data_IF_855939661068
#
_entry.id   IF_855939661068
#
_cell.length_a   1.000
_cell.length_b   1.000
_cell.length_c   1.000
_cell.angle_alpha   90.00
_cell.angle_beta   90.00
_cell.angle_gamma   90.00
#
_symmetry.space_group_name_H-M   'P 1'
#
loop_
_entity.id
_entity.type
_entity.pdbx_description
1 polymer ?
#
# COMPACT_ATOMS: atom_id res chain seq x y z
N UNK A 1 -4.40 -6.84 -22.53
CA UNK A 1 -3.80 -5.44 -21.49
C UNK A 1 -3.10 -5.12 -21.87
N UNK A 2 -2.92 -3.97 -23.13
CA UNK A 2 -1.76 -3.30 -23.43
C UNK A 2 -1.72 -2.16 -22.97
N UNK A 3 -0.21 -1.95 -21.68
CA UNK A 3 -0.06 -1.44 -21.41
C UNK A 3 1.19 -0.10 -21.82
N UNK A 4 0.21 0.96 -22.75
CA UNK A 4 1.49 1.93 -23.26
C UNK A 4 1.85 3.33 -22.52
N UNK A 5 3.31 2.93 -22.32
CA UNK A 5 4.15 4.08 -21.58
C UNK A 5 4.36 5.50 -22.19
N UNK A 6 3.35 6.56 -21.60
CA UNK A 6 3.22 7.96 -22.11
C UNK A 6 4.65 8.06 -21.67
N UNK A 7 5.38 9.17 -23.07
CA UNK A 7 6.83 9.87 -22.78
C UNK A 7 6.59 10.98 -22.16
N UNK A 8 7.08 11.34 -21.31
CA UNK A 8 8.00 12.35 -20.94
C UNK A 8 8.33 12.30 -19.45
N UNK A 9 9.89 12.39 -19.38
CA UNK A 9 10.59 12.16 -18.17
C UNK A 9 11.52 13.27 -17.85
N UNK A 10 11.29 14.25 -17.18
CA UNK A 10 11.41 15.26 -16.26
C UNK A 10 11.30 15.38 -14.59
N UNK A 11 12.44 15.22 -14.30
CA UNK A 11 13.15 14.71 -12.72
C UNK A 11 12.65 14.79 -11.35
N UNK A 12 10.84 15.00 -11.32
CA UNK A 12 10.62 15.10 -10.72
C UNK A 12 9.45 14.09 -10.11
N UNK A 13 9.37 13.00 -10.70
CA UNK A 13 7.83 11.71 -11.00
C UNK A 13 8.72 10.66 -10.10
N UNK A 14 8.48 10.59 -8.81
CA UNK A 14 7.10 9.46 -8.47
C UNK A 14 5.70 9.62 -8.80
N UNK A 15 5.86 8.35 -9.86
CA UNK A 15 4.70 8.33 -10.94
C UNK A 15 3.56 9.30 -10.63
N UNK A 16 3.38 10.52 -10.85
CA UNK A 16 1.73 10.97 -10.66
C UNK A 16 1.67 10.66 -11.82
N UNK A 17 0.28 10.04 -11.60
CA UNK A 17 -1.07 9.59 -12.45
C UNK A 17 -1.70 11.05 -11.55
N UNK A 18 -1.25 12.13 -12.20
CA UNK A 18 -2.18 13.25 -12.10
C UNK A 18 -3.69 13.81 -12.86
N UNK A 19 -4.85 14.42 -12.68
CA UNK A 19 -5.25 14.85 -11.62
C UNK A 19 -6.73 14.72 -11.36
N UNK A 20 -7.25 14.79 -9.76
CA UNK A 20 -8.28 15.46 -10.22
C UNK A 20 -8.20 16.11 -8.55
N UNK A 21 -8.20 17.10 -7.87
CA UNK A 21 -7.59 17.87 -6.58
C UNK A 21 -9.17 17.53 -5.93
N UNK A 22 -8.88 16.10 -5.07
CA UNK A 22 -9.91 15.22 -4.22
C UNK A 22 -9.73 16.83 -2.64
N UNK A 23 -10.26 17.59 -3.01
CA UNK A 23 -10.24 18.31 -1.28
C UNK A 23 -11.32 17.43 -0.82
N UNK A 24 -10.36 16.10 -0.18
CA UNK A 24 -11.42 15.54 0.78
C UNK A 24 -11.86 16.00 2.18
N UNK A 25 -12.91 16.54 2.13
CA UNK A 25 -13.23 17.25 3.87
C UNK A 25 -12.56 16.35 4.82
N UNK A 26 -12.81 16.55 5.96
CA UNK A 26 -12.30 16.12 7.46
C UNK A 26 -13.99 15.37 7.58
N UNK A 27 -14.98 16.16 6.99
CA UNK A 27 -16.41 14.91 7.01
C UNK A 27 -16.58 13.86 7.01
N UNK A 28 -15.63 13.81 5.40
CA UNK A 28 -15.58 12.32 4.40
C UNK A 28 -14.87 11.61 5.41
N UNK A 29 -13.75 11.46 6.02
CA UNK A 29 -13.28 10.66 7.34
C UNK A 29 -14.39 10.14 8.46
N UNK A 30 -15.38 11.33 8.80
CA UNK A 30 -16.54 10.78 9.91
C UNK A 30 -17.60 9.86 9.57
N UNK A 31 -17.74 9.31 8.08
CA UNK A 31 -18.34 8.04 7.63
C UNK A 31 -17.88 6.86 7.26
N UNK A 32 -16.44 6.77 7.21
CA UNK A 32 -15.73 5.66 7.29
C UNK A 32 -15.71 5.35 8.57
N UNK A 33 -17.09 4.19 8.59
CA UNK A 33 -17.23 3.55 10.09
C UNK A 33 -15.98 2.11 10.70
N UNK A 34 -14.91 2.26 9.66
CA UNK A 34 -13.93 1.10 10.04
C UNK A 34 -12.74 2.11 10.19
N UNK A 35 -12.17 1.38 11.15
CA UNK A 35 -10.46 2.44 11.41
C UNK A 35 -9.78 1.43 11.83
N UNK A 36 -8.77 0.71 10.99
CA UNK A 36 -7.82 -0.15 11.56
C UNK A 36 -6.49 0.56 11.15
N UNK A 37 -5.81 -0.29 12.30
CA UNK A 37 -4.21 0.61 12.17
C UNK A 37 -3.52 -0.71 11.81
N UNK A 38 -2.82 -0.55 10.83
CA UNK A 38 -2.05 -1.68 9.90
C UNK A 38 -0.32 -1.39 10.08
N UNK A 39 0.20 -2.40 10.83
CA UNK A 39 1.88 -2.14 10.56
C UNK A 39 2.19 -2.86 9.23
N UNK A 40 2.87 -2.41 8.32
CA UNK A 40 3.23 -2.75 7.22
C UNK A 40 5.32 -2.47 7.15
N UNK A 41 5.64 -4.23 6.65
CA UNK A 41 6.94 -4.22 6.24
C UNK A 41 7.40 -4.77 5.08
N UNK A 42 7.93 -3.59 4.33
CA UNK A 42 8.00 -3.92 3.23
C UNK A 42 9.77 -4.59 3.44
N UNK A 43 9.82 -5.80 2.73
CA UNK A 43 11.53 -6.28 2.21
C UNK A 43 12.30 -5.25 1.87
N UNK A 44 13.57 -5.80 2.33
CA UNK A 44 14.82 -4.62 1.68
C UNK A 44 15.33 -5.90 0.51
N UNK A 45 15.45 -4.46 -0.20
CA UNK A 45 15.99 -5.04 -1.59
C UNK A 45 17.49 -4.71 -1.73
N UNK A 46 18.55 -5.19 -1.25
CA UNK A 46 20.07 -4.84 -1.22
C UNK A 46 20.64 -4.45 -2.40
N UNK A 47 21.25 -3.24 -2.06
CA UNK A 47 21.63 -2.41 -0.68
C UNK A 47 20.64 -1.30 -0.08
N UNK A 48 19.66 -1.83 -0.22
CA UNK A 48 18.16 -0.42 0.14
C UNK A 48 17.74 -1.28 1.43
N UNK A 49 17.74 -0.45 2.00
CA UNK A 49 17.13 -0.92 3.40
C UNK A 49 15.63 -1.30 3.24
N UNK A 50 15.32 -1.83 4.12
CA UNK A 50 13.79 -2.43 4.05
C UNK A 50 12.70 -0.73 4.78
N UNK A 51 11.54 -0.46 4.18
CA UNK A 51 11.00 0.48 4.89
C UNK A 51 9.50 -0.48 5.70
N UNK A 52 9.26 0.21 6.51
CA UNK A 52 8.32 0.18 7.43
C UNK A 52 6.97 1.38 7.78
N UNK A 53 5.76 1.21 7.70
CA UNK A 53 4.52 2.19 7.89
C UNK A 53 4.01 1.61 8.71
N UNK A 54 3.46 2.58 9.54
CA UNK A 54 1.98 2.51 10.16
C UNK A 54 1.05 3.56 9.71
N UNK A 55 0.14 2.44 9.26
CA UNK A 55 -1.16 3.22 8.60
C UNK A 55 -2.59 2.84 9.21
N UNK A 56 -3.08 4.18 9.20
CA UNK A 56 -4.66 4.23 9.28
C UNK A 56 -5.44 4.10 8.34
N UNK A 57 -5.73 2.75 8.38
CA UNK A 57 -7.07 2.28 6.66
C UNK A 57 -8.31 2.29 7.20
N UNK A 58 -8.95 2.94 6.62
CA UNK A 58 -10.61 3.32 6.08
C UNK A 58 -10.98 2.42 5.11
N UNK A 59 -12.04 1.85 5.07
CA UNK A 59 -13.28 1.29 4.01
C UNK A 59 -14.15 1.95 3.45
N UNK A 60 -15.06 1.82 2.59
CA UNK A 60 -15.97 2.35 1.87
C UNK A 60 -16.88 1.58 1.33
N UNK A 61 -17.91 0.86 1.36
CA UNK A 61 -18.61 0.09 0.25
C UNK A 61 -19.77 0.85 -0.02
N UNK A 62 -20.04 1.65 -1.33
CA UNK A 62 -21.10 2.40 -1.91
C UNK A 62 -22.08 1.12 -2.41
N UNK A 63 -22.32 0.36 -2.44
CA UNK A 63 -22.94 -0.47 -3.48
C UNK A 63 -22.09 -0.38 -4.76
N UNK A 64 -22.17 0.56 -5.69
CA UNK A 64 -21.69 0.40 -6.81
C UNK A 64 -20.10 0.90 -6.84
N UNK A 65 -19.27 0.60 -6.09
CA UNK A 65 -17.57 1.66 -6.09
C UNK A 65 -17.59 0.65 -4.66
N UNK A 66 -16.42 0.53 -4.20
CA UNK A 66 -15.42 -0.12 -2.93
C UNK A 66 -14.36 0.61 -3.37
N UNK A 67 -13.89 1.89 -2.04
CA UNK A 67 -13.01 2.64 -1.68
C UNK A 67 -12.42 1.92 -0.63
N UNK A 68 -10.76 1.50 -0.46
CA UNK A 68 -10.36 1.01 0.66
C UNK A 68 -9.09 2.49 0.46
N UNK A 69 -8.67 3.53 1.63
CA UNK A 69 -7.96 4.03 1.75
C UNK A 69 -7.14 4.06 3.08
N UNK A 70 -5.87 5.20 2.85
CA UNK A 70 -5.37 5.32 4.17
C UNK A 70 -4.09 5.90 3.85
N UNK A 71 -3.67 6.26 5.22
CA UNK A 71 -2.48 7.41 5.64
C UNK A 71 -1.47 6.81 7.03
N UNK A 72 -0.69 7.30 6.60
CA UNK A 72 0.10 7.17 8.03
C UNK A 72 0.44 8.05 8.87
N UNK A 73 -0.31 7.32 10.27
CA UNK A 73 -0.47 7.74 11.51
C UNK A 73 1.28 7.41 12.47
N UNK A 74 1.54 8.55 13.50
CA UNK A 74 2.49 8.32 14.63
C UNK A 74 1.36 7.48 15.23
N UNK A 75 1.91 6.57 15.95
CA UNK A 75 1.55 5.27 17.09
C UNK A 75 2.87 4.91 18.16
N UNK A 76 2.67 5.73 19.68
CA UNK A 76 3.53 6.00 20.56
C UNK A 76 3.73 4.22 20.15
N UNK A 77 2.94 3.34 20.67
CA UNK A 77 3.45 1.93 20.59
C UNK A 77 4.21 1.12 19.34
N UNK A 78 3.93 2.07 18.29
CA UNK A 78 5.12 1.52 17.36
C UNK A 78 5.92 2.13 16.78
N UNK A 79 6.94 2.40 17.54
CA UNK A 79 8.09 3.23 17.09
C UNK A 79 8.66 2.44 15.78
N UNK A 80 9.56 3.58 15.23
CA UNK A 80 10.58 2.65 13.87
C UNK A 80 11.04 1.37 14.54
N UNK A 81 11.11 0.68 13.30
CA UNK A 81 11.69 -0.88 13.72
C UNK A 81 13.16 -1.10 13.07
N UNK A 82 13.66 -1.50 14.13
CA UNK A 82 15.49 -1.47 14.04
C UNK A 82 15.84 -1.81 12.39
N UNK A 83 16.26 -1.54 11.75
CA UNK A 83 16.98 -2.11 10.40
C UNK A 83 15.98 -1.74 9.23
N UNK A 84 14.85 -0.98 9.73
CA UNK A 84 14.18 -0.36 8.66
C UNK A 84 14.22 0.79 8.99
N UNK A 85 13.66 1.74 7.43
CA UNK A 85 13.83 2.97 7.66
C UNK A 85 12.20 3.51 7.97
N UNK A 86 11.72 4.25 8.86
CA UNK A 86 10.15 4.84 9.17
C UNK A 86 9.87 5.56 7.51
N UNK A 87 8.93 4.79 6.90
CA UNK A 87 8.25 5.68 5.19
C UNK A 87 7.15 6.51 5.69
N UNK A 88 6.34 7.12 4.40
CA UNK A 88 5.43 7.78 5.14
C UNK A 88 4.25 8.05 4.24
N UNK A 89 3.50 6.68 4.16
CA UNK A 89 2.01 7.06 3.20
C UNK A 89 1.53 8.38 3.78
N UNK A 90 1.64 9.63 2.72
CA UNK A 90 0.48 10.56 2.54
C UNK A 90 -0.73 9.89 2.60
N UNK A 91 -0.84 9.43 1.57
CA UNK A 91 -2.62 8.99 0.88
C UNK A 91 -2.10 7.24 0.23
N UNK A 92 -2.56 6.54 0.12
CA UNK A 92 -2.72 5.80 -0.27
C UNK A 92 -3.81 4.66 -0.67
N UNK A 93 -4.72 4.66 -1.58
CA UNK A 93 -6.12 4.24 -1.77
C UNK A 93 -6.07 3.27 -3.09
N UNK A 94 -7.46 2.43 -3.03
CA UNK A 94 -7.79 1.71 -4.12
C UNK A 94 -9.44 1.83 -4.50
N UNK A 95 -9.80 2.13 -5.80
CA UNK A 95 -10.81 2.50 -5.96
C UNK A 95 -11.08 0.95 -7.02
N UNK A 96 -12.66 0.63 -6.68
CA UNK A 96 -12.89 -0.79 -7.25
C UNK A 96 -14.25 -0.43 -7.38
N UNK A 97 -14.56 -0.86 -9.44
CA UNK A 97 -15.74 -0.53 -9.95
C UNK A 97 -15.80 -1.78 -10.68
N UNK A 98 -17.00 -2.19 -10.72
CA UNK A 98 -17.94 -3.56 -11.88
C UNK A 98 -17.22 -2.77 -12.88
N UNK A 99 -17.13 -3.52 -13.93
CA UNK A 99 -17.58 -3.52 -15.50
C UNK A 99 -18.83 -3.93 -15.52
N UNK A 100 -19.46 -3.25 -16.72
CA UNK A 100 -20.68 -3.70 -17.71
C UNK A 100 -20.58 -5.40 -18.11
N UNK A 101 -19.16 -5.58 -17.87
CA UNK A 101 -19.12 -7.08 -18.31
C UNK A 101 -18.31 -7.39 -17.23
N UNK A 102 -18.32 -9.40 -17.17
CA UNK A 102 -17.64 -9.80 -15.76
C UNK A 102 -16.37 -9.08 -15.48
N UNK A 103 -16.08 -8.72 -14.05
CA UNK A 103 -14.93 -8.68 -13.92
C UNK A 103 -15.33 -7.41 -13.03
N UNK A 104 -14.16 -6.65 -13.03
CA UNK A 104 -13.86 -5.27 -12.19
C UNK A 104 -12.61 -4.23 -12.79
N UNK A 105 -12.90 -3.24 -12.66
CA UNK A 105 -11.38 -2.31 -12.73
C UNK A 105 -11.17 -1.71 -11.23
N UNK A 106 -9.68 -2.05 -11.31
CA UNK A 106 -9.27 -1.54 -10.15
C UNK A 106 -8.16 -0.50 -9.98
N UNK A 107 -8.17 0.69 -9.42
CA UNK A 107 -7.43 2.06 -9.50
C UNK A 107 -7.08 1.75 -8.18
N UNK A 108 -4.69 1.95 -8.58
CA UNK A 108 -4.81 2.05 -7.57
C UNK A 108 -3.79 3.61 -6.99
N UNK A 109 -4.49 4.09 -5.73
CA UNK A 109 -3.43 5.69 -5.75
C UNK A 109 -2.53 5.80 -5.05
N UNK A 110 -1.27 6.20 -4.58
CA UNK A 110 -0.28 6.13 -3.90
C UNK A 110 0.97 7.57 -3.77
N UNK A 111 0.70 7.85 -2.28
CA UNK A 111 1.25 9.02 -2.30
C UNK A 111 2.18 8.72 -1.33
N UNK A 112 3.73 8.20 -1.25
CA UNK A 112 4.34 7.97 -0.59
C UNK A 112 5.39 8.66 -0.49
N UNK A 113 5.88 8.78 0.72
CA UNK A 113 7.87 9.71 0.86
C UNK A 113 8.32 8.14 1.75
N UNK A 114 9.31 7.70 0.52
CA UNK A 114 10.51 5.98 1.38
C UNK A 114 11.35 6.86 2.46
N UNK A 115 11.23 7.88 2.60
CA UNK A 115 12.52 8.38 3.22
C UNK A 115 13.53 8.33 2.88
N UNK A 116 14.50 9.51 2.73
CA UNK A 116 16.18 9.17 1.36
C UNK A 116 15.16 9.27 0.02
N UNK A 117 16.63 9.42 -0.38
CA UNK A 117 16.81 9.10 -1.91
C UNK A 117 16.51 8.02 -2.64
N UNK A 118 15.50 6.84 -2.69
CA UNK A 118 16.05 5.60 -3.91
C UNK A 118 16.88 5.94 -5.48
N UNK A 119 17.48 5.03 -5.32
CA UNK A 119 18.29 4.66 -6.33
C UNK A 119 17.59 4.93 -7.89
N UNK A 120 18.07 5.72 -8.98
CA UNK A 120 16.84 5.86 -9.94
C UNK A 120 17.05 4.43 -11.02
N UNK A 121 18.01 3.29 -10.16
CA UNK A 121 17.59 2.26 -11.16
C UNK A 121 16.61 1.20 -10.53
N UNK A 122 16.81 1.18 -8.94
CA UNK A 122 15.62 0.74 -7.86
C UNK A 122 14.12 1.15 -8.50
N UNK A 123 13.89 2.58 -9.32
CA UNK A 123 13.02 3.07 -9.30
C UNK A 123 12.49 2.52 -10.27
N UNK A 124 13.08 2.38 -11.19
CA UNK A 124 12.86 2.03 -12.81
C UNK A 124 12.54 -0.11 -12.48
N UNK A 125 13.23 -0.51 -11.52
CA UNK A 125 13.00 -1.87 -11.54
C UNK A 125 11.45 -2.03 -10.46
N UNK A 126 10.76 -1.30 -9.59
CA UNK A 126 10.01 -1.47 -8.76
C UNK A 126 8.55 -1.02 -10.11
N UNK A 127 9.12 -0.16 -11.05
CA UNK A 127 7.85 0.25 -11.92
C UNK A 127 7.72 -0.94 -12.68
N UNK A 128 8.82 -0.84 -14.16
CA UNK A 128 8.88 -1.44 -14.79
C UNK A 128 8.62 -3.17 -14.71
N UNK A 129 9.44 -3.62 -13.57
CA UNK A 129 9.26 -5.29 -13.39
C UNK A 129 8.49 -5.43 -11.92
N UNK A 130 8.48 -5.09 -10.88
CA UNK A 130 7.59 -5.29 -9.61
C UNK A 130 6.46 -5.02 -9.85
N UNK A 131 6.25 -3.81 -10.39
CA UNK A 131 4.40 -3.31 -10.41
C UNK A 131 3.58 -4.55 -11.25
N UNK A 132 4.07 -4.67 -12.59
CA UNK A 132 3.17 -5.51 -13.15
C UNK A 132 3.13 -7.32 -12.65
N UNK A 133 4.02 -7.75 -12.31
CA UNK A 133 4.27 -8.79 -11.54
C UNK A 133 3.38 -9.07 -10.21
N UNK A 134 3.33 -7.39 -9.70
CA UNK A 134 2.42 -7.56 -8.77
C UNK A 134 1.18 -7.79 -9.17
N UNK A 135 0.79 -7.15 -9.55
CA UNK A 135 -0.89 -7.13 -10.15
C UNK A 135 -1.24 -8.12 -10.85
N UNK A 136 -0.46 -8.15 -11.58
CA UNK A 136 -0.11 -10.36 -12.07
C UNK A 136 -0.61 -11.32 -11.25
N UNK A 137 -0.24 -11.29 -9.76
CA UNK A 137 -0.21 -12.17 -8.31
C UNK A 137 -1.84 -12.06 -8.20
N UNK A 138 -1.76 -10.47 -7.73
CA UNK A 138 -3.35 -10.04 -7.18
C UNK A 138 -4.31 -10.83 -8.38
N UNK A 139 -4.26 -10.51 -9.80
CA UNK A 139 -5.32 -11.20 -10.34
C UNK A 139 -5.28 -13.03 -10.21
N UNK A 140 -4.15 -13.73 -10.03
CA UNK A 140 -4.27 -15.20 -9.69
C UNK A 140 -5.02 -15.20 -8.68
N UNK A 141 -4.41 -14.39 -7.78
CA UNK A 141 -5.22 -14.48 -6.34
C UNK A 141 -6.79 -14.44 -5.71
N UNK A 142 -7.28 -13.44 -6.70
CA UNK A 142 -8.46 -12.97 -6.76
C UNK A 142 -9.21 -14.58 -7.42
N UNK A 143 -8.73 -14.93 -8.66
CA UNK A 143 -9.87 -15.79 -9.29
C UNK A 143 -9.53 -16.95 -8.24
N UNK A 144 -8.51 -17.41 -7.74
CA UNK A 144 -8.00 -18.37 -6.72
C UNK A 144 -9.02 -18.57 -5.54
N UNK A 145 -9.41 -17.36 -5.03
CA UNK A 145 -10.32 -16.63 -3.52
C UNK A 145 -11.16 -17.11 -2.98
N UNK A 146 -12.16 -18.06 -3.70
CA UNK A 146 -13.44 -18.58 -3.76
C UNK A 146 -13.10 -19.47 -3.22
N UNK A 147 -12.02 -20.56 -3.69
CA UNK A 147 -11.63 -21.98 -3.67
C UNK A 147 -11.21 -21.67 -2.03
N UNK A 148 -10.24 -21.01 -2.31
CA UNK A 148 -9.41 -20.66 -1.23
C UNK A 148 -10.00 -20.17 0.02
N UNK A 149 -11.42 -19.43 0.29
CA UNK A 149 -11.69 -18.90 1.61
C UNK A 149 -12.86 -19.83 1.78
N UNK A 150 -13.41 -21.16 0.92
CA UNK A 150 -14.27 -21.96 1.25
C UNK A 150 -13.42 -22.78 2.49
N UNK A 151 -12.40 -23.19 2.52
CA UNK A 151 -11.38 -23.76 3.25
C UNK A 151 -10.83 -23.37 4.21
N UNK A 152 -10.95 -21.97 4.62
CA UNK A 152 -10.38 -20.79 5.20
C UNK A 152 -11.17 -19.75 6.40
N UNK A 153 -11.79 -20.63 6.82
CA UNK A 153 -12.93 -19.81 7.27
C UNK A 153 -14.32 -19.09 6.74
N UNK A 154 -14.55 -19.46 6.09
CA UNK A 154 -15.53 -18.97 4.51
C UNK A 154 -16.27 -18.08 6.02
N UNK A 155 -17.02 -18.16 6.73
CA UNK A 155 -17.94 -17.08 7.87
C UNK A 155 -17.31 -15.83 8.01
N UNK A 156 -16.06 -16.35 8.36
CA UNK A 156 -15.31 -14.95 9.00
C UNK A 156 -15.00 -13.87 8.03
N UNK A 157 -15.67 -12.79 7.45
CA UNK A 157 -15.29 -11.83 6.67
C UNK A 157 -15.09 -10.05 7.99
N UNK A 158 -14.72 -10.08 8.44
CA UNK A 158 -14.84 -8.74 9.48
C UNK A 158 -15.21 -7.44 8.85
N UNK A 159 -14.40 -7.34 7.46
CA UNK A 159 -14.46 -6.35 6.55
C UNK A 159 -16.11 -5.74 5.82
N UNK A 160 -16.71 -7.09 6.11
CA UNK A 160 -18.48 -7.35 5.93
C UNK A 160 -19.09 -6.73 6.90
N UNK A 161 -18.84 -7.92 7.85
CA UNK A 161 -19.19 -7.86 9.11
C UNK A 161 -18.82 -7.18 10.38
N UNK A 162 -18.55 -6.06 11.02
CA UNK A 162 -18.28 -5.03 11.88
C UNK A 162 -18.39 -6.09 13.55
N UNK A 163 -19.03 -6.73 13.44
CA UNK A 163 -19.58 -7.40 15.04
C UNK A 163 -18.36 -8.30 14.95
N UNK A 164 -18.10 -9.28 14.00
CA UNK A 164 -17.07 -10.24 14.22
C UNK A 164 -15.72 -9.38 14.80
N UNK A 165 -15.80 -8.14 14.92
CA UNK A 165 -14.45 -7.33 15.48
C UNK A 165 -14.99 -7.10 16.89
N UNK A 166 -15.94 -6.94 17.59
CA UNK A 166 -16.22 -6.13 18.43
C UNK A 166 -15.36 -6.78 19.73
N UNK A 167 -14.72 -8.06 20.04
CA UNK A 167 -13.52 -8.32 20.65
C UNK A 167 -12.60 -7.81 20.71
N UNK A 168 -12.34 -6.79 19.72
CA UNK A 168 -10.84 -6.61 19.01
C UNK A 168 -10.59 -5.56 19.46
N UNK A 169 -9.27 -4.93 20.43
CA UNK A 169 -9.19 -3.46 21.02
C UNK A 169 -9.52 -2.84 20.09
N UNK A 170 -10.01 -1.38 20.94
CA UNK A 170 -10.69 -0.38 20.08
C UNK A 170 -9.05 0.44 19.81
N UNK A 171 -9.01 1.46 19.30
CA UNK A 171 -7.21 2.17 19.03
C UNK A 171 -7.52 3.12 19.94
N UNK A 172 -6.94 3.31 20.62
CA UNK A 172 -6.07 4.48 21.92
C UNK A 172 -6.02 5.78 20.95
N UNK A 173 -6.38 6.68 20.19
CA UNK A 173 -6.32 7.73 19.74
C UNK A 173 -5.65 8.76 20.41
N UNK A 174 -5.86 8.74 21.82
CA UNK A 174 -3.77 9.72 22.47
C UNK A 174 -2.86 9.19 22.16
N UNK A 175 -3.18 7.72 21.59
CA UNK A 175 -1.63 7.45 21.38
C UNK A 175 -0.79 7.65 19.86
N UNK A 176 -2.00 8.28 19.26
CA UNK A 176 -2.10 8.63 17.66
C UNK A 176 -1.60 10.24 17.18
N UNK A 177 -1.26 10.85 18.21
CA UNK A 177 -0.77 12.42 17.92
C UNK A 177 0.58 12.81 16.92
N UNK A 178 0.26 13.05 16.35
CA UNK A 178 1.42 13.63 15.07
C UNK A 178 2.68 13.77 15.59
N UNK A 179 4.08 13.24 15.77
CA UNK A 179 5.03 13.54 16.03
C UNK A 179 6.28 13.27 14.98
N UNK A 180 7.57 13.96 14.34
CA UNK A 180 8.39 13.37 14.34
C UNK A 180 9.35 12.26 14.76
N UNK A 181 9.42 11.23 14.20
CA UNK A 181 10.15 10.35 14.02
C UNK A 181 11.82 10.72 14.24
N UNK A 182 12.56 10.74 15.39
CA UNK A 182 14.12 10.51 15.11
C UNK A 182 14.84 9.38 14.60
N UNK A 183 15.06 9.78 13.07
CA UNK A 183 15.50 8.61 12.45
C UNK A 183 16.69 8.78 11.73
N UNK A 184 17.82 7.97 11.67
CA UNK A 184 19.11 8.19 10.76
C UNK A 184 18.39 8.06 9.03
N UNK A 185 18.52 9.26 8.35
CA UNK A 185 17.82 9.28 6.86
C UNK A 185 19.43 8.78 6.10
N UNK A 186 19.58 7.69 6.05
CA UNK A 186 20.85 7.31 5.23
C UNK A 186 20.67 7.68 3.58
N UNK A 187 21.39 8.60 3.21
CA UNK A 187 21.28 8.56 1.63
C UNK A 187 21.61 7.21 0.93
N UNK A 188 20.75 6.79 0.30
CA UNK A 188 20.86 5.26 -0.62
C UNK A 188 21.10 5.90 -1.96
N UNK A 189 21.02 6.95 -2.56
CA UNK A 189 21.30 7.36 -4.03
C UNK A 189 22.68 6.33 -4.90
N UNK A 190 23.38 6.72 -4.49
CA UNK A 190 24.52 6.06 -4.91
C UNK A 190 24.67 5.03 -5.07
N UNK A 191 23.62 3.80 -4.33
CA UNK A 191 24.70 2.61 -4.10
C UNK A 191 23.74 1.78 -5.62
N UNK A 192 24.64 1.28 -5.65
CA UNK A 192 24.68 -0.12 -7.10
C UNK A 192 24.17 -0.98 -7.02
N UNK A 193 22.97 -1.96 -8.01
CA UNK A 193 22.79 -3.45 -7.40
C UNK A 193 24.07 -4.27 -7.47
N UNK A 194 23.31 -4.84 -6.28
CA UNK A 194 24.11 -6.09 -5.92
C UNK A 194 23.98 -7.33 -6.84
N UNK A 195 25.17 -8.17 -8.05
CA UNK A 195 25.34 -8.69 -9.19
C UNK A 195 24.49 -10.05 -8.57
N UNK A 196 23.79 -10.44 -7.68
CA UNK A 196 23.47 -11.41 -7.19
C UNK A 196 21.75 -11.85 -6.20
N UNK A 197 21.32 -10.69 -6.37
CA UNK A 197 19.48 -11.12 -5.89
C UNK A 197 18.18 -10.21 -6.29
N UNK A 198 18.57 -10.60 -7.92
CA UNK A 198 17.28 -10.71 -8.20
C UNK A 198 17.17 -12.16 -8.55
N UNK A 199 17.00 -12.57 -7.92
CA UNK A 199 16.36 -13.62 -8.22
C UNK A 199 15.45 -14.04 -8.55
N UNK A 200 14.69 -13.84 -10.21
CA UNK A 200 13.36 -14.45 -10.30
C UNK A 200 13.33 -15.96 -9.50
N UNK A 201 12.77 -15.78 -8.14
CA UNK A 201 12.23 -16.94 -7.38
C UNK A 201 10.33 -16.48 -7.41
N UNK A 202 10.06 -17.38 -8.35
CA UNK A 202 8.74 -17.86 -8.52
C UNK A 202 8.09 -18.32 -9.61
N UNK A 203 8.83 -19.06 -10.72
CA UNK A 203 8.86 -19.62 -11.83
C UNK A 203 8.49 -21.06 -10.70
N UNK A 204 7.49 -21.77 -10.28
CA UNK A 204 7.35 -23.06 -10.01
C UNK A 204 5.42 -22.80 -10.02
N UNK A 205 5.39 -23.69 -11.46
CA UNK A 205 3.99 -24.70 -11.36
C UNK A 205 2.93 -23.92 -11.25
#
# INVERSE_FOLDING_TARGET
>A
LSIEPSKTATNEHLTTLIVNRISCDTEFYSKLINIHYIVLSVSAIPPVRGRDFVMQRSWLDTGDEKLICGHSVYHQDYPPMKGYVRAVSILSAYLIRPLKEDGCQIIYLSHSDPKGTLPPWLVNYLTRVVAPKVVKKLHKACLSYTQWKQNNQPNFKPWIYPEQQAEYPRVDLTKCEPQEYEQEIIDESNKSPVSKSINDGDETE
#
